data_IF_335032598658
#
_entry.id   IF_335032598658
#
_cell.length_a   1.000
_cell.length_b   1.000
_cell.length_c   1.000
_cell.angle_alpha   90.00
_cell.angle_beta   90.00
_cell.angle_gamma   90.00
#
_symmetry.space_group_name_H-M   'P 1'
#
loop_
_entity.id
_entity.type
_entity.pdbx_description
1 polymer ?
#
# COMPACT_ATOMS: atom_id res chain seq x y z
N UNK A 1 25.49 -28.35 57.16
CA UNK A 1 23.90 -28.66 56.98
C UNK A 1 23.55 -27.64 56.23
N UNK A 2 23.43 -27.48 54.76
CA UNK A 2 23.40 -26.01 54.36
C UNK A 2 21.52 -26.65 54.10
N UNK A 3 20.61 -25.42 54.74
CA UNK A 3 19.85 -25.52 54.54
C UNK A 3 18.93 -24.75 53.24
N UNK A 4 18.87 -25.20 51.97
CA UNK A 4 18.13 -24.78 51.38
C UNK A 4 16.93 -24.18 51.30
N UNK A 5 16.85 -22.69 51.25
CA UNK A 5 16.04 -21.71 51.38
C UNK A 5 14.51 -22.38 50.34
N UNK A 6 13.48 -22.77 51.00
CA UNK A 6 12.34 -22.88 50.00
C UNK A 6 11.51 -22.08 49.10
N UNK A 7 11.92 -21.67 47.53
CA UNK A 7 11.48 -20.59 46.79
C UNK A 7 9.66 -20.75 47.60
N UNK A 8 9.37 -19.23 47.74
CA UNK A 8 7.93 -18.53 47.85
C UNK A 8 7.79 -18.61 46.55
N UNK A 9 6.94 -19.57 46.08
CA UNK A 9 5.89 -19.31 44.80
C UNK A 9 5.17 -18.73 45.29
N UNK A 10 4.88 -17.32 44.66
CA UNK A 10 2.95 -16.25 45.32
C UNK A 10 2.25 -17.51 44.21
N UNK A 11 0.75 -16.70 45.32
CA UNK A 11 -0.48 -17.92 45.24
C UNK A 11 -1.29 -17.67 43.56
N UNK A 12 -0.66 -16.83 42.87
CA UNK A 12 -1.10 -16.18 41.25
C UNK A 12 0.04 -16.24 40.58
N UNK A 13 -0.56 -16.63 39.10
CA UNK A 13 0.03 -16.41 37.82
C UNK A 13 0.49 -15.42 37.21
N UNK A 14 1.20 -14.97 36.23
CA UNK A 14 1.07 -13.36 35.39
C UNK A 14 -0.52 -13.80 34.61
N UNK A 15 -1.16 -13.09 34.68
CA UNK A 15 -2.59 -13.08 33.28
C UNK A 15 -2.26 -11.85 32.29
N UNK A 16 -2.30 -12.20 30.86
CA UNK A 16 -1.68 -10.71 30.44
C UNK A 16 -2.69 -10.66 29.02
N UNK A 17 -3.28 -9.66 28.90
CA UNK A 17 -4.80 -9.65 27.65
C UNK A 17 -3.26 -9.15 26.61
N UNK A 18 -3.45 -9.85 25.28
CA UNK A 18 -3.10 -9.67 24.14
C UNK A 18 -3.83 -9.57 23.04
N UNK A 19 -3.18 -8.70 22.18
CA UNK A 19 -4.04 -8.47 20.83
C UNK A 19 -3.22 -8.88 19.53
N UNK A 20 -3.02 -9.83 18.96
CA UNK A 20 -2.20 -9.76 17.52
C UNK A 20 -2.64 -8.96 16.76
N UNK A 21 -1.34 -8.60 16.15
CA UNK A 21 -1.58 -7.11 15.16
C UNK A 21 -2.62 -7.77 13.71
N UNK A 22 -2.93 -8.53 13.30
CA UNK A 22 -3.61 -9.46 12.39
C UNK A 22 -5.49 -9.15 12.83
N UNK A 23 -5.43 -8.72 14.01
CA UNK A 23 -7.00 -9.15 15.17
C UNK A 23 -6.94 -7.52 14.76
N UNK A 24 -6.21 -6.67 15.20
CA UNK A 24 -6.56 -5.25 14.88
C UNK A 24 -6.58 -5.17 13.59
N UNK A 25 -5.71 -5.23 12.50
CA UNK A 25 -6.19 -5.08 11.42
C UNK A 25 -7.43 -5.63 11.04
N UNK A 26 -7.72 -6.56 10.90
CA UNK A 26 -9.69 -7.45 10.46
C UNK A 26 -10.33 -6.39 11.29
N UNK A 27 -9.93 -5.89 12.78
CA UNK A 27 -11.17 -5.61 13.31
C UNK A 27 -11.17 -3.71 12.47
N UNK A 28 -10.12 -3.19 12.45
CA UNK A 28 -10.19 -2.22 11.37
C UNK A 28 -10.60 -1.73 10.12
N UNK A 29 -10.76 -3.33 9.66
CA UNK A 29 -11.32 -3.62 8.23
C UNK A 29 -12.67 -3.39 8.47
N UNK A 30 -13.30 -3.85 9.32
CA UNK A 30 -14.86 -4.01 9.10
C UNK A 30 -15.76 -3.01 9.65
N UNK A 31 -14.55 -1.32 9.92
CA UNK A 31 -15.62 -0.38 9.87
C UNK A 31 -15.69 0.51 8.09
N UNK A 32 -14.81 -0.28 7.38
CA UNK A 32 -14.52 0.04 6.11
C UNK A 32 -15.01 -0.43 5.23
N UNK A 33 -16.30 -1.87 5.61
CA UNK A 33 -16.98 -2.84 4.68
C UNK A 33 -16.01 -3.06 3.62
N UNK A 34 -15.11 -3.34 3.75
CA UNK A 34 -13.94 -4.11 2.73
C UNK A 34 -14.30 -5.38 1.71
N UNK A 35 -15.38 -6.17 2.59
CA UNK A 35 -16.66 -7.10 2.15
C UNK A 35 -17.43 -6.61 0.77
N UNK A 36 -17.84 -5.83 1.20
CA UNK A 36 -18.56 -5.02 -0.23
C UNK A 36 -17.84 -4.43 -1.09
N UNK A 37 -16.52 -4.14 -1.22
CA UNK A 37 -15.74 -3.33 -2.03
C UNK A 37 -16.65 -2.41 -2.23
N UNK A 38 -17.47 -1.54 -1.66
CA UNK A 38 -18.05 -0.32 -1.65
C UNK A 38 -17.78 0.92 -0.96
N UNK A 39 -18.15 2.16 -1.22
CA UNK A 39 -17.76 3.16 -1.19
C UNK A 39 -17.65 4.01 0.03
N UNK A 40 -16.38 3.33 0.74
CA UNK A 40 -15.56 4.66 1.97
C UNK A 40 -14.00 4.31 1.97
N UNK A 41 -13.73 3.48 0.08
CA UNK A 41 -12.66 2.95 0.16
C UNK A 41 -11.31 2.99 -0.27
N UNK A 42 -10.59 1.95 -0.31
CA UNK A 42 -9.27 1.98 -0.13
C UNK A 42 -8.11 3.01 -1.15
N UNK A 43 -8.62 3.34 -2.08
CA UNK A 43 -8.08 4.24 -3.01
C UNK A 43 -7.95 5.82 -2.64
N UNK A 44 -9.82 6.02 -1.69
CA UNK A 44 -9.94 7.63 -0.85
C UNK A 44 -8.49 8.10 -0.04
N UNK A 45 -8.37 6.54 1.02
CA UNK A 45 -7.19 6.67 2.03
C UNK A 45 -6.26 7.04 0.87
N UNK A 46 -5.52 6.35 0.57
CA UNK A 46 -4.78 6.70 -0.56
C UNK A 46 -4.51 8.23 -0.87
N UNK A 47 -5.23 8.61 -1.60
CA UNK A 47 -5.34 9.93 -2.42
C UNK A 47 -4.90 10.83 -1.27
N UNK A 48 -5.55 10.61 0.14
CA UNK A 48 -5.63 11.21 1.10
C UNK A 48 -3.92 11.25 2.17
N UNK A 49 -3.91 9.92 2.09
CA UNK A 49 -2.02 10.19 2.43
C UNK A 49 -1.19 10.88 1.08
N UNK A 50 -1.36 10.63 0.29
CA UNK A 50 -0.36 11.55 -1.26
C UNK A 50 -0.89 12.97 -0.50
N UNK A 51 -2.26 13.28 -0.44
CA UNK A 51 -2.27 14.79 -0.13
C UNK A 51 -1.94 15.38 0.80
N UNK A 52 -1.69 14.95 2.38
CA UNK A 52 -1.28 14.95 3.49
C UNK A 52 0.56 14.94 3.19
N UNK A 53 0.69 14.21 2.38
CA UNK A 53 2.66 14.03 2.33
C UNK A 53 2.36 14.90 1.35
N UNK A 54 1.75 16.10 0.95
CA UNK A 54 2.37 17.32 -0.05
C UNK A 54 2.20 16.60 -1.45
N UNK A 55 1.91 15.61 -2.17
CA UNK A 55 2.00 15.22 -3.17
C UNK A 55 1.26 16.10 -4.25
N UNK A 56 1.30 16.52 -5.65
CA UNK A 56 0.65 17.23 -6.87
C UNK A 56 0.60 15.94 -7.45
N UNK A 57 0.47 14.86 -7.75
CA UNK A 57 -0.01 14.15 -8.86
C UNK A 57 -0.19 12.50 -7.64
N UNK A 58 -1.60 11.66 -7.61
CA UNK A 58 -1.63 10.79 -7.66
C UNK A 58 -2.04 9.97 -8.42
N UNK A 59 -1.50 8.62 -8.51
CA UNK A 59 -1.95 7.89 -9.37
C UNK A 59 -2.49 6.30 -8.78
N UNK A 60 -4.09 5.80 -9.51
CA UNK A 60 -4.61 4.43 -9.14
C UNK A 60 -3.75 3.80 -10.03
N UNK A 61 -3.42 2.48 -9.85
CA UNK A 61 -2.87 1.80 -11.00
C UNK A 61 -3.29 0.29 -10.83
N UNK A 62 -3.73 -0.26 -12.02
CA UNK A 62 -4.31 -1.78 -11.91
C UNK A 62 -3.23 -2.41 -12.74
N UNK A 63 -2.01 -3.26 -12.16
CA UNK A 63 -0.95 -3.77 -12.84
C UNK A 63 -1.20 -5.56 -12.89
N UNK A 64 -1.46 -5.54 -14.00
CA UNK A 64 -2.23 -7.25 -14.39
C UNK A 64 -0.91 -7.75 -14.86
N UNK A 65 0.01 -7.86 -14.81
CA UNK A 65 1.53 -8.57 -14.86
C UNK A 65 1.89 -9.59 -13.85
N UNK A 66 1.89 -10.51 -14.26
CA UNK A 66 2.57 -11.66 -13.58
C UNK A 66 3.95 -11.51 -13.77
N UNK A 67 4.95 -11.74 -12.59
CA UNK A 67 6.25 -11.36 -12.21
C UNK A 67 7.55 -12.77 -12.07
N UNK A 68 8.58 -12.86 -12.16
CA UNK A 68 9.13 -14.40 -11.98
C UNK A 68 9.15 -14.49 -10.63
N UNK A 69 9.58 -15.23 -10.21
CA UNK A 69 10.00 -16.03 -9.03
C UNK A 69 11.05 -16.99 -8.65
N UNK A 70 12.50 -16.41 -9.64
CA UNK A 70 13.65 -17.33 -9.39
C UNK A 70 13.89 -16.48 -8.44
N UNK A 71 14.47 -15.11 -8.41
CA UNK A 71 15.03 -14.16 -7.92
C UNK A 71 14.73 -13.20 -6.58
N UNK A 72 14.21 -13.89 -5.43
CA UNK A 72 13.49 -13.67 -4.62
C UNK A 72 14.18 -12.96 -3.58
N UNK A 73 13.75 -12.51 -2.69
CA UNK A 73 14.33 -11.90 -1.32
C UNK A 73 13.88 -12.73 -0.30
N UNK A 74 12.96 -13.35 -0.01
CA UNK A 74 12.36 -14.72 0.28
C UNK A 74 11.30 -16.13 -0.96
N UNK A 75 11.70 -16.95 -0.40
CA UNK A 75 10.62 -18.21 -1.24
C UNK A 75 9.24 -17.77 -1.31
N UNK A 76 8.72 -17.52 0.46
CA UNK A 76 7.41 -17.24 0.46
C UNK A 76 6.61 -16.31 -0.21
N UNK A 77 7.71 -15.25 -0.89
CA UNK A 77 7.48 -13.95 -1.78
C UNK A 77 6.53 -14.41 -2.90
N UNK A 78 7.00 -15.76 -3.62
CA UNK A 78 6.64 -16.49 -5.02
C UNK A 78 4.98 -15.95 -5.05
N UNK A 79 3.85 -16.03 -4.21
CA UNK A 79 2.38 -16.11 -3.82
C UNK A 79 2.15 -14.75 -4.80
N UNK A 80 2.81 -13.66 -4.51
CA UNK A 80 2.58 -11.98 -4.53
C UNK A 80 3.56 -11.41 -5.34
N UNK A 81 3.70 -12.33 -6.42
CA UNK A 81 4.33 -12.10 -7.61
C UNK A 81 3.05 -11.38 -8.69
N UNK A 82 2.31 -12.16 -9.00
CA UNK A 82 1.05 -11.87 -9.38
C UNK A 82 0.36 -9.95 -9.81
N UNK A 83 -0.57 -10.07 -10.23
CA UNK A 83 -1.75 -8.89 -10.17
C UNK A 83 -1.35 -8.16 -9.20
N UNK A 84 -1.50 -6.35 -9.08
CA UNK A 84 -1.79 -5.78 -7.84
C UNK A 84 -2.55 -4.77 -8.05
N UNK A 85 -3.14 -4.25 -7.26
CA UNK A 85 -3.29 -2.39 -7.09
C UNK A 85 -2.36 -2.07 -6.75
N UNK A 86 -1.84 -0.74 -7.08
CA UNK A 86 -0.73 0.41 -6.90
C UNK A 86 -1.05 1.74 -6.91
N UNK A 87 -0.79 2.23 -6.05
CA UNK A 87 -1.21 3.40 -5.58
C UNK A 87 0.80 4.23 -5.65
N UNK A 88 0.10 5.41 -6.53
CA UNK A 88 1.63 6.06 -6.97
C UNK A 88 1.29 7.62 -6.24
N UNK A 89 2.23 7.90 -5.65
CA UNK A 89 2.16 9.56 -5.74
C UNK A 89 3.58 9.97 -5.87
N UNK A 90 3.89 11.75 -6.24
CA UNK A 90 4.98 12.35 -6.73
C UNK A 90 5.77 13.00 -5.38
N UNK A 91 5.00 12.83 -3.94
CA UNK A 91 5.73 13.01 -2.91
C UNK A 91 6.63 11.97 -2.24
N UNK A 92 7.61 12.23 -1.04
CA UNK A 92 8.60 11.17 -0.78
C UNK A 92 8.37 10.99 0.40
N UNK A 93 8.67 9.58 1.10
CA UNK A 93 8.47 9.88 1.99
C UNK A 93 9.41 10.04 3.09
N UNK A 94 9.48 10.99 4.47
CA UNK A 94 9.82 11.52 5.38
C UNK A 94 10.14 10.45 6.45
N UNK A 95 11.76 10.82 7.58
CA UNK A 95 11.54 9.81 8.64
C UNK A 95 10.74 9.57 9.50
N UNK A 96 9.62 10.29 9.45
CA UNK A 96 8.29 10.23 10.28
C UNK A 96 7.40 9.48 9.47
N UNK A 97 7.10 9.26 7.78
CA UNK A 97 6.25 8.82 7.75
C UNK A 97 6.47 7.42 8.01
N UNK A 98 7.90 6.97 7.60
CA UNK A 98 8.46 5.64 7.90
C UNK A 98 8.07 5.42 9.54
N UNK A 99 8.49 6.22 10.33
CA UNK A 99 7.97 5.34 11.98
C UNK A 99 6.56 5.96 11.97
N UNK A 100 5.48 6.33 11.50
CA UNK A 100 4.22 6.45 11.10
C UNK A 100 3.60 4.65 10.52
N UNK A 101 4.44 4.16 9.24
CA UNK A 101 3.77 3.24 9.04
C UNK A 101 4.21 2.17 10.08
N UNK A 102 5.29 1.83 10.47
CA UNK A 102 6.01 1.06 11.81
C UNK A 102 5.01 0.87 12.87
N UNK A 103 4.81 2.37 13.30
CA UNK A 103 4.07 2.16 14.82
C UNK A 103 2.70 2.23 14.77
N UNK A 104 1.89 1.32 13.79
CA UNK A 104 0.52 1.70 13.55
C UNK A 104 -0.17 1.67 15.35
N UNK A 105 -1.40 2.68 15.28
CA UNK A 105 -2.13 2.90 16.14
C UNK A 105 -1.46 2.53 17.67
N UNK A 106 -0.05 3.56 18.20
CA UNK A 106 0.76 3.97 18.74
C UNK A 106 0.37 5.57 18.65
N UNK A 107 -0.33 6.04 19.38
CA UNK A 107 -0.70 7.58 19.25
C UNK A 107 0.51 8.17 19.63
N UNK A 108 1.57 8.97 18.80
CA UNK A 108 2.50 9.79 19.02
C UNK A 108 1.76 10.95 19.29
N UNK A 109 2.10 11.26 20.61
CA UNK A 109 1.26 12.65 21.06
C UNK A 109 2.23 13.52 20.74
N UNK A 110 1.15 14.64 19.61
CA UNK A 110 1.46 15.81 19.69
C UNK A 110 2.35 16.64 19.54
N UNK A 111 2.57 16.97 18.59
CA UNK A 111 3.40 18.23 18.30
C UNK A 111 3.27 19.61 16.78
N UNK A 112 2.38 18.65 16.17
CA UNK A 112 1.66 19.11 15.32
C UNK A 112 0.10 19.18 14.65
N UNK A 113 -0.93 19.97 15.65
CA UNK A 113 -1.76 19.74 15.56
C UNK A 113 -2.94 20.10 14.15
N UNK A 114 -1.92 20.54 13.48
CA UNK A 114 -2.43 20.62 11.90
C UNK A 114 -2.55 19.22 10.86
N UNK A 115 -2.37 18.30 11.68
CA UNK A 115 -2.45 16.68 10.92
C UNK A 115 -3.30 16.26 11.66
N UNK A 116 -4.64 16.69 11.97
CA UNK A 116 -5.55 16.04 12.31
C UNK A 116 -5.66 14.80 11.49
N UNK A 117 -5.10 13.59 11.28
CA UNK A 117 -5.43 12.49 10.71
C UNK A 117 -4.75 10.75 11.56
N UNK A 118 -5.69 10.11 11.65
CA UNK A 118 -5.42 8.70 12.31
C UNK A 118 -4.15 8.10 11.32
N UNK A 119 -2.58 8.56 12.16
CA UNK A 119 -1.57 8.01 11.47
C UNK A 119 -1.62 6.80 10.76
N UNK A 120 -1.37 6.16 10.16
CA UNK A 120 -1.39 4.59 9.92
C UNK A 120 -2.35 3.89 9.77
N UNK A 121 -3.45 4.16 10.04
CA UNK A 121 -4.52 3.71 10.01
C UNK A 121 -4.99 3.79 8.32
N UNK A 122 -4.84 4.82 7.56
CA UNK A 122 -5.30 4.72 6.05
C UNK A 122 -4.47 3.66 5.28
N UNK A 123 -3.27 3.33 5.41
CA UNK A 123 -2.32 2.29 4.84
C UNK A 123 -2.65 0.99 5.60
N UNK A 124 -3.28 0.59 6.42
CA UNK A 124 -3.85 -0.41 6.72
C UNK A 124 -5.16 -0.91 6.02
N UNK A 125 -5.76 -0.09 5.07
CA UNK A 125 -7.01 -0.42 4.31
C UNK A 125 -6.39 -1.02 3.03
N UNK A 126 -5.15 -0.85 3.07
CA UNK A 126 -4.69 -1.76 2.08
C UNK A 126 -4.72 -3.54 1.36
N UNK A 127 -5.14 -3.81 3.43
CA UNK A 127 -5.10 -5.18 3.65
C UNK A 127 -6.45 -5.84 3.59
N UNK A 128 -7.35 -4.84 2.60
CA UNK A 128 -8.87 -5.29 2.32
C UNK A 128 -8.64 -5.98 0.94
N UNK A 129 -7.38 -5.28 -0.08
CA UNK A 129 -7.40 -6.30 -1.22
C UNK A 129 -5.75 -7.18 -1.35
N UNK A 130 -4.76 -7.14 -0.03
CA UNK A 130 -3.55 -8.15 -0.03
C UNK A 130 -3.21 -8.63 1.77
N UNK A 131 -2.39 -9.35 1.79
CA UNK A 131 -2.00 -9.19 2.97
C UNK A 131 -0.62 -9.44 3.01
N UNK A 132 0.11 -9.08 2.16
CA UNK A 132 1.42 -8.26 1.61
C UNK A 132 1.58 -7.11 0.86
N UNK A 133 2.01 -6.15 1.96
CA UNK A 133 2.09 -4.39 1.39
C UNK A 133 3.30 -4.27 0.99
N UNK A 134 3.87 -3.52 -0.34
CA UNK A 134 5.32 -3.47 -0.88
C UNK A 134 4.91 -1.95 -0.81
N UNK A 135 6.24 -1.24 0.05
CA UNK A 135 6.41 0.33 -0.54
C UNK A 135 7.75 0.28 -0.77
N UNK A 136 7.66 1.91 -1.38
CA UNK A 136 9.22 1.99 -2.37
C UNK A 136 9.00 3.88 -1.96
N UNK A 137 9.87 4.27 -1.70
CA UNK A 137 10.71 5.85 -1.74
C UNK A 137 11.39 6.03 -1.47
N UNK A 138 12.38 6.80 -2.23
CA UNK A 138 13.04 6.93 -2.59
C UNK A 138 14.37 5.95 -2.63
N UNK A 139 15.41 5.56 -1.88
CA UNK A 139 16.08 4.42 -1.67
C UNK A 139 16.18 3.41 -0.91
N UNK A 140 14.29 3.74 0.13
CA UNK A 140 14.14 2.32 0.92
C UNK A 140 12.46 2.18 0.34
N UNK A 141 12.88 0.82 0.47
CA UNK A 141 11.92 -0.40 0.01
C UNK A 141 11.98 -1.73 1.40
N UNK A 142 10.34 -1.40 1.41
CA UNK A 142 9.51 -1.88 2.65
C UNK A 142 8.45 -3.05 2.39
N UNK A 143 9.04 -4.55 2.46
CA UNK A 143 7.89 -5.55 3.05
C UNK A 143 7.15 -5.58 3.98
N UNK A 144 5.44 -5.36 4.09
CA UNK A 144 5.09 -5.85 5.09
C UNK A 144 4.23 -6.73 5.69
N UNK A 145 4.36 -8.05 6.24
CA UNK A 145 3.42 -9.38 5.70
C UNK A 145 3.20 -9.49 7.16
N UNK A 146 1.76 -8.90 8.02
CA UNK A 146 1.56 -8.83 9.39
C UNK A 146 1.04 -10.09 9.89
N UNK A 147 1.26 -11.01 9.24
CA UNK A 147 0.74 -12.94 9.52
C UNK A 147 2.27 -13.47 9.97
N UNK A 148 3.59 -12.53 9.45
CA UNK A 148 4.93 -13.55 9.63
C UNK A 148 4.60 -14.61 8.84
N UNK A 149 4.55 -14.81 7.39
CA UNK A 149 4.14 -16.38 7.18
C UNK A 149 5.37 -16.36 5.46
N UNK A 150 5.48 -15.05 4.97
CA UNK A 150 6.35 -15.04 4.04
C UNK A 150 7.66 -14.27 4.01
N UNK A 151 8.10 -13.86 4.88
CA UNK A 151 9.15 -13.18 5.32
C UNK A 151 10.24 -14.05 6.10
N UNK A 152 11.49 -13.93 6.09
CA UNK A 152 12.22 -14.42 6.83
C UNK A 152 13.00 -13.45 7.90
N UNK A 153 12.50 -12.94 8.42
CA UNK A 153 12.89 -11.98 9.86
C UNK A 153 11.92 -11.02 10.68
N UNK A 154 10.60 -11.69 10.45
CA UNK A 154 9.53 -10.98 11.02
C UNK A 154 8.80 -10.49 10.55
N UNK A 155 7.66 -9.59 10.60
CA UNK A 155 6.36 -9.03 10.16
C UNK A 155 6.39 -7.67 9.19
N UNK A 156 7.97 -7.51 8.89
CA UNK A 156 8.23 -6.90 7.78
C UNK A 156 9.92 -6.52 7.64
N UNK A 157 10.52 -6.24 6.94
CA UNK A 157 11.43 -5.97 6.28
C UNK A 157 11.96 -4.71 5.31
N UNK A 158 12.92 -4.00 5.86
CA UNK A 158 13.50 -2.74 5.18
C UNK A 158 14.34 -3.08 4.38
N UNK A 159 14.94 -2.58 2.74
CA UNK A 159 16.33 -3.03 2.27
C UNK A 159 16.09 -1.37 1.60
N UNK A 160 17.61 -0.82 2.46
CA UNK A 160 18.18 0.18 1.29
C UNK A 160 18.81 0.37 0.44
N UNK A 161 18.42 0.50 -0.96
CA UNK A 161 18.43 0.02 -2.37
C UNK A 161 20.59 1.24 -2.66
N UNK A 162 20.65 2.42 -1.55
CA UNK A 162 22.19 2.34 -1.75
C UNK A 162 22.98 1.66 -0.95
N UNK A 163 22.78 1.01 0.00
CA UNK A 163 23.47 0.23 0.78
C UNK A 163 23.80 -1.37 0.20
N UNK A 164 23.24 -1.47 -0.92
CA UNK A 164 23.32 -2.51 -1.40
C UNK A 164 24.11 -2.62 -2.82
N UNK A 165 24.81 -3.49 -3.38
CA UNK A 165 25.80 -3.31 -4.50
C UNK A 165 24.93 -4.31 -5.49
N UNK A 166 25.17 -3.82 -6.64
CA UNK A 166 24.96 -3.98 -7.80
C UNK A 166 24.25 -5.95 -7.67
N UNK A 167 25.21 -6.47 -7.51
CA UNK A 167 25.34 -7.84 -7.65
C UNK A 167 24.22 -8.96 -6.31
N UNK A 168 24.20 -7.95 -5.77
CA UNK A 168 22.85 -8.46 -4.54
C UNK A 168 21.67 -8.01 -5.23
N UNK A 169 21.33 -6.85 -5.71
CA UNK A 169 20.56 -6.11 -6.35
C UNK A 169 19.59 -7.40 -7.41
N UNK A 170 20.54 -7.63 -8.15
CA UNK A 170 20.42 -8.68 -9.09
C UNK A 170 20.09 -10.15 -8.73
N UNK A 171 20.19 -10.35 -7.30
CA UNK A 171 19.71 -12.07 -6.80
C UNK A 171 18.27 -11.70 -5.96
N UNK A 172 17.76 -10.55 -6.04
CA UNK A 172 16.41 -9.88 -5.52
C UNK A 172 15.59 -9.51 -6.52
N UNK A 173 16.28 -9.62 -7.95
CA UNK A 173 15.48 -8.76 -9.24
C UNK A 173 14.03 -8.74 -9.56
N UNK A 174 13.47 -10.07 -9.53
CA UNK A 174 12.33 -10.15 -9.16
C UNK A 174 11.78 -9.88 -7.93
N UNK A 175 11.83 -9.60 -7.10
CA UNK A 175 11.14 -8.79 -5.67
C UNK A 175 11.02 -7.60 -6.01
N UNK A 176 12.21 -6.97 -7.06
CA UNK A 176 12.28 -5.63 -7.52
C UNK A 176 11.49 -4.77 -8.61
N UNK A 177 11.78 -6.38 -9.38
CA UNK A 177 11.12 -5.78 -11.08
C UNK A 177 9.55 -5.36 -11.28
N UNK A 178 8.48 -5.86 -10.03
CA UNK A 178 7.22 -5.22 -9.88
C UNK A 178 7.08 -3.95 -9.46
N UNK A 179 8.07 -3.02 -8.98
CA UNK A 179 7.96 -1.95 -8.85
C UNK A 179 7.82 -1.00 -9.98
N UNK A 180 8.34 -1.36 -11.13
CA UNK A 180 8.19 -0.27 -12.32
C UNK A 180 6.95 -0.90 -12.94
N UNK A 181 5.79 0.24 -11.79
CA UNK A 181 4.90 0.06 -12.61
C UNK A 181 4.12 0.92 -13.67
N UNK A 182 4.56 2.10 -13.93
CA UNK A 182 4.57 3.19 -14.56
C UNK A 182 5.30 3.07 -15.90
N UNK A 183 6.14 2.50 -15.90
CA UNK A 183 7.90 2.68 -16.60
C UNK A 183 8.60 3.58 -16.21
N UNK A 184 9.80 3.03 -16.07
CA UNK A 184 10.94 4.24 -16.13
C UNK A 184 11.40 4.15 -14.76
N UNK A 185 10.90 3.14 -14.03
CA UNK A 185 11.82 2.81 -12.51
C UNK A 185 13.00 1.90 -12.44
N UNK A 186 14.51 2.04 -12.68
CA UNK A 186 15.68 1.13 -12.79
C UNK A 186 15.74 1.35 -11.27
N UNK A 187 15.91 0.08 -10.74
CA UNK A 187 16.12 -0.48 -9.79
C UNK A 187 17.62 0.17 -9.81
N UNK A 188 18.67 0.07 -10.87
CA UNK A 188 19.98 -0.09 -10.84
C UNK A 188 20.37 1.79 -10.51
N UNK A 189 18.97 2.78 -10.64
CA UNK A 189 19.14 4.11 -10.46
C UNK A 189 18.99 4.49 -8.84
N UNK A 190 18.70 3.39 -7.74
CA UNK A 190 18.48 3.25 -6.26
C UNK A 190 17.97 4.67 -5.91
N UNK A 191 17.17 5.14 -6.55
CA UNK A 191 15.94 5.96 -6.32
C UNK A 191 14.92 5.75 -7.02
N UNK A 192 13.46 6.04 -6.47
CA UNK A 192 12.39 5.97 -6.75
C UNK A 192 11.57 7.41 -6.41
N UNK A 193 11.04 8.01 -7.33
CA UNK A 193 10.83 9.50 -8.00
C UNK A 193 9.70 9.90 -7.44
N UNK A 194 9.27 9.27 -5.60
CA UNK A 194 7.96 9.47 -5.14
C UNK A 194 7.77 8.33 -4.11
N UNK A 195 6.31 7.88 -4.21
CA UNK A 195 6.28 7.06 -3.33
C UNK A 195 5.14 5.77 -4.07
N UNK A 196 5.29 4.60 -3.90
CA UNK A 196 4.61 3.46 -4.20
C UNK A 196 4.01 2.49 -3.47
N UNK A 197 3.18 2.46 -3.01
CA UNK A 197 2.41 1.17 -2.71
C UNK A 197 2.31 0.35 -3.66
N UNK A 198 2.50 -1.22 -3.49
CA UNK A 198 1.84 -2.34 -4.70
C UNK A 198 1.36 -3.05 -3.91
N UNK A 199 0.18 -3.54 -3.47
CA UNK A 199 -0.55 -4.35 -2.97
C UNK A 199 -0.94 -5.85 -4.18
N UNK A 200 -0.25 -6.40 -4.02
CA UNK A 200 -0.62 -7.70 -4.98
C UNK A 200 -1.65 -8.36 -4.17
N UNK A 201 -2.62 -8.73 -5.06
CA UNK A 201 -4.18 -9.47 -4.89
C UNK A 201 -4.05 -10.76 -3.91
N UNK A 202 -4.72 -10.78 -3.12
CA UNK A 202 -5.12 -12.20 -2.56
C UNK A 202 -5.84 -12.90 -3.74
N UNK A 203 -5.42 -14.22 -3.89
CA UNK A 203 -5.85 -15.07 -4.87
C UNK A 203 -6.62 -16.60 -3.74
N UNK A 204 -6.90 -17.33 -4.72
CA UNK A 204 -7.76 -18.17 -4.11
C UNK A 204 -6.89 -19.27 -3.00
N UNK A 205 -5.27 -19.12 -3.84
CA UNK A 205 -4.78 -19.72 -2.60
C UNK A 205 -3.98 -18.94 -1.47
N UNK A 206 -3.80 -18.26 -1.46
CA UNK A 206 -3.52 -17.16 -0.07
C UNK A 206 -4.68 -16.84 0.58
N UNK A 207 -6.28 -16.43 -0.04
CA UNK A 207 -7.30 -16.01 0.69
C UNK A 207 -7.61 -17.19 2.23
N UNK A 208 -7.22 -18.49 2.11
CA UNK A 208 -7.32 -19.65 2.87
C UNK A 208 -6.33 -18.75 4.07
N UNK A 209 -5.50 -18.79 4.29
CA UNK A 209 -4.51 -18.53 4.08
C UNK A 209 -4.57 -17.19 5.22
N UNK A 210 -5.04 -16.34 5.00
CA UNK A 210 -5.46 -14.84 5.67
C UNK A 210 -6.07 -14.74 7.13
N UNK A 211 -5.06 -14.36 7.75
CA UNK A 211 -5.92 -14.11 9.31
C UNK A 211 -7.24 -12.80 9.14
N UNK A 212 -6.53 -11.90 8.14
CA UNK A 212 -7.17 -10.76 7.77
C UNK A 212 -8.61 -10.52 7.39
N UNK A 213 -8.73 -11.16 6.29
CA UNK A 213 -9.64 -11.58 5.34
C UNK A 213 -9.66 -12.98 4.40
N UNK A 214 -10.83 -13.77 4.52
CA UNK A 214 -10.76 -14.87 3.70
C UNK A 214 -11.59 -14.47 2.08
N UNK A 215 -11.44 -13.31 1.62
CA UNK A 215 -12.31 -12.82 -0.09
C UNK A 215 -11.23 -12.77 -0.97
N UNK A 216 -11.27 -13.51 -1.64
CA UNK A 216 -10.18 -12.97 -2.96
C UNK A 216 -10.69 -12.18 -3.62
N UNK A 217 -9.61 -11.37 -4.37
CA UNK A 217 -9.94 -10.42 -4.86
C UNK A 217 -10.06 -10.90 -6.30
N UNK A 218 -11.62 -10.64 -7.22
CA UNK A 218 -11.53 -10.93 -8.10
C UNK A 218 -11.23 -9.77 -9.27
N UNK A 219 -11.27 -10.09 -10.47
CA UNK A 219 -11.30 -9.00 -11.43
C UNK A 219 -12.35 -7.88 -11.61
N UNK A 220 -13.71 -8.29 -11.20
CA UNK A 220 -14.62 -7.50 -11.00
C UNK A 220 -14.86 -6.98 -9.86
N UNK A 221 -14.07 -7.21 -9.04
CA UNK A 221 -13.80 -6.35 -7.84
C UNK A 221 -12.75 -4.84 -7.78
N UNK A 222 -11.70 -5.31 -8.49
CA UNK A 222 -10.90 -4.29 -9.56
C UNK A 222 -11.85 -3.67 -10.18
N UNK A 223 -12.38 -3.78 -11.32
CA UNK A 223 -12.74 -3.13 -12.26
C UNK A 223 -13.98 -2.43 -12.10
N UNK A 224 -15.04 -2.74 -10.22
CA UNK A 224 -15.36 -1.65 -9.90
C UNK A 224 -15.13 -0.58 -9.08
N UNK A 225 -13.47 -0.85 -8.62
CA UNK A 225 -13.19 -0.03 -7.67
C UNK A 225 -12.52 0.99 -8.42
N UNK A 226 -11.71 0.65 -9.54
CA UNK A 226 -11.43 1.31 -10.58
C UNK A 226 -12.21 2.37 -11.18
N UNK A 227 -13.98 1.82 -11.64
CA UNK A 227 -15.25 2.61 -12.12
C UNK A 227 -15.45 3.58 -10.88
N UNK A 228 -15.83 3.08 -9.54
CA UNK A 228 -16.22 4.02 -8.28
C UNK A 228 -15.76 5.01 -8.24
N UNK A 229 -14.05 4.76 -8.26
CA UNK A 229 -12.99 6.09 -7.92
C UNK A 229 -12.92 6.60 -9.17
N UNK A 230 -13.08 6.71 -10.28
CA UNK A 230 -13.26 7.43 -11.72
C UNK A 230 -14.32 8.20 -11.46
N UNK A 231 -15.33 7.44 -11.10
CA UNK A 231 -16.95 8.47 -10.78
C UNK A 231 -16.62 9.96 -10.00
N UNK A 232 -16.05 9.49 -8.39
CA UNK A 232 -15.72 10.12 -7.67
C UNK A 232 -14.42 11.28 -7.68
N UNK A 233 -13.66 10.52 -8.37
CA UNK A 233 -12.19 11.34 -8.60
C UNK A 233 -12.53 12.77 -8.55
N UNK A 234 -13.31 13.56 -9.71
CA UNK A 234 -13.66 15.08 -9.88
C UNK A 234 -14.42 15.45 -8.73
N UNK A 235 -15.06 14.83 -7.42
CA UNK A 235 -15.32 15.48 -6.69
C UNK A 235 -14.44 15.67 -4.90
N UNK A 236 -13.81 14.06 -5.42
CA UNK A 236 -12.58 14.19 -4.16
C UNK A 236 -11.37 15.04 -4.28
N UNK A 237 -10.84 15.25 -5.84
CA UNK A 237 -10.20 16.45 -5.48
C UNK A 237 -10.05 17.62 -5.50
N UNK A 238 -11.50 18.31 -5.29
CA UNK A 238 -11.67 19.77 -5.09
C UNK A 238 -12.14 19.51 -3.29
N UNK A 239 -11.32 18.37 -2.81
CA UNK A 239 -11.00 19.36 -1.59
C UNK A 239 -9.95 18.57 -1.02
N UNK A 240 -9.03 18.51 -2.04
CA UNK A 240 -7.26 18.27 -1.72
C UNK A 240 -6.29 19.57 -1.48
N UNK A 241 -5.23 19.36 -0.77
CA UNK A 241 -4.99 20.57 -0.26
C UNK A 241 -3.38 20.83 -1.41
N UNK A 242 -3.38 19.83 -1.56
CA UNK A 242 -1.67 19.92 -2.61
C UNK A 242 -2.11 19.15 -4.06
N UNK A 243 -3.18 18.07 -3.77
CA UNK A 243 -3.11 17.30 -5.29
C UNK A 243 -4.52 17.62 -6.13
N UNK A 244 -3.12 18.25 -7.56
CA UNK A 244 -3.69 18.91 -8.42
C UNK A 244 -4.19 17.72 -9.76
N UNK A 245 -3.39 16.74 -9.82
CA UNK A 245 -3.63 15.98 -10.81
C UNK A 245 -4.03 14.14 -10.33
N UNK A 246 -5.24 13.71 -10.46
CA UNK A 246 -5.61 12.66 -9.97
C UNK A 246 -5.59 11.32 -11.24
N UNK A 247 -4.95 10.45 -11.47
CA UNK A 247 -5.01 9.67 -12.54
C UNK A 247 -5.29 8.00 -12.25
N UNK A 248 -5.85 7.45 -13.14
CA UNK A 248 -6.13 6.33 -13.48
C UNK A 248 -5.33 5.25 -14.30
N UNK A 249 -5.03 3.96 -13.83
CA UNK A 249 -4.03 3.14 -15.16
C UNK A 249 -4.71 1.84 -14.89
N UNK A 250 -4.48 1.53 -16.34
CA UNK A 250 -4.61 -0.12 -16.34
C UNK A 250 -2.97 -0.91 -17.25
N UNK A 251 -2.81 -1.49 -16.39
CA UNK A 251 -1.42 -2.39 -17.43
C UNK A 251 -1.53 -4.05 -17.54
N UNK A 252 -1.67 -4.12 -18.90
CA UNK A 252 -1.97 -5.48 -19.14
C UNK A 252 -1.04 -6.54 -18.89
N UNK A 253 -0.50 -7.71 -18.81
CA UNK A 253 0.02 -8.56 -19.14
C UNK A 253 1.50 -8.30 -19.38
N UNK A 254 1.37 -7.90 -20.59
CA UNK A 254 2.71 -7.55 -21.45
C UNK A 254 3.21 -6.10 -21.99
N UNK A 255 1.52 -5.21 -21.39
CA UNK A 255 1.32 -3.84 -22.43
C UNK A 255 2.32 -2.68 -21.67
N UNK A 256 2.03 -1.86 -21.77
CA UNK A 256 2.17 -0.45 -21.76
C UNK A 256 1.49 -0.25 -20.78
N UNK A 257 1.69 1.16 -19.70
CA UNK A 257 0.45 1.26 -18.92
C UNK A 257 -0.60 2.30 -19.56
N UNK A 258 -1.60 2.06 -19.66
CA UNK A 258 -3.04 3.00 -20.52
C UNK A 258 -3.36 3.34 -19.84
N UNK A 259 -3.67 5.25 -19.64
CA UNK A 259 -4.68 5.76 -19.21
C UNK A 259 -6.01 5.71 -19.57
N UNK A 260 -6.33 5.08 -18.35
CA UNK A 260 -8.02 5.13 -18.12
C UNK A 260 -8.74 6.42 -17.78
N UNK A 261 -8.25 7.52 -16.83
CA UNK A 261 -8.92 8.35 -16.77
C UNK A 261 -7.90 9.64 -16.16
N UNK A 262 -7.82 11.24 -16.55
CA UNK A 262 -7.37 11.74 -15.63
C UNK A 262 -8.42 12.91 -15.61
N UNK A 263 -8.17 13.07 -13.96
CA UNK A 263 -8.87 14.10 -13.58
C UNK A 263 -7.31 15.67 -12.88
N UNK A 264 -7.85 17.19 -13.69
CA UNK A 264 -7.03 17.95 -13.40
C UNK A 264 -7.94 19.44 -12.66
N UNK A 265 -6.80 19.48 -11.44
CA UNK A 265 -7.54 21.11 -10.67
C UNK A 265 -5.95 22.01 -11.51
N UNK A 266 -6.94 23.20 -12.76
CA UNK A 266 -6.18 24.07 -13.45
C UNK A 266 -6.27 25.51 -12.47
N UNK A 267 -4.90 25.92 -11.73
CA UNK A 267 -5.03 26.83 -10.97
C UNK A 267 -6.48 26.91 -9.86
N UNK A 268 -5.71 26.22 -8.73
CA UNK A 268 -6.54 26.13 -7.69
C UNK A 268 -5.92 26.84 -6.68
N UNK A 269 -5.18 27.72 -6.71
CA UNK A 269 -4.82 29.02 -6.25
C UNK A 269 -5.22 30.36 -6.37
N UNK A 270 -5.84 30.20 -7.87
CA UNK A 270 -6.50 31.58 -8.85
C UNK A 270 -7.95 31.46 -8.80
N UNK A 271 -8.67 33.04 -8.84
CA UNK A 271 -9.73 32.90 -8.59
C UNK A 271 -10.60 31.81 -10.28
N UNK A 272 -9.88 31.64 -11.16
CA UNK A 272 -10.53 30.81 -12.11
C UNK A 272 -10.20 29.40 -11.88
N UNK A 273 -9.92 28.36 -11.05
CA UNK A 273 -9.83 27.44 -10.94
C UNK A 273 -11.13 27.11 -11.72
N UNK A 274 -10.65 25.88 -12.58
CA UNK A 274 -10.69 24.87 -14.11
C UNK A 274 -10.64 23.17 -13.45
N UNK A 275 -11.77 22.79 -13.59
CA UNK A 275 -11.27 21.51 -13.43
C UNK A 275 -11.60 20.55 -14.93
N UNK A 276 -10.59 19.67 -15.55
CA UNK A 276 -10.56 19.27 -16.16
C UNK A 276 -10.44 17.86 -16.51
N UNK A 277 -11.66 17.26 -16.83
CA UNK A 277 -11.13 15.49 -17.17
C UNK A 277 -11.00 15.01 -18.27
N UNK A 278 -10.16 14.22 -18.65
CA UNK A 278 -9.68 13.58 -19.58
C UNK A 278 -9.67 11.95 -19.46
N UNK A 279 -10.81 11.51 -20.60
CA UNK A 279 -11.08 10.14 -20.73
C UNK A 279 -10.11 9.53 -22.05
N UNK A 280 -9.96 8.79 -21.73
CA UNK A 280 -9.15 8.24 -23.38
C UNK A 280 -10.16 7.86 -24.22
N UNK A 281 -9.72 7.67 -25.72
CA UNK A 281 -10.76 7.58 -26.99
C UNK A 281 -11.17 6.39 -26.66
N UNK A 282 -11.13 5.39 -25.93
CA UNK A 282 -11.50 4.38 -26.32
C UNK A 282 -12.19 4.29 -24.62
N UNK A 283 -13.64 3.95 -24.65
CA UNK A 283 -14.74 3.23 -23.66
C UNK A 283 -13.90 1.94 -23.45
N UNK A 284 -13.27 2.11 -21.96
CA UNK A 284 -13.07 0.95 -21.73
C UNK A 284 -13.92 0.35 -20.85
N UNK A 285 -15.35 1.18 -20.32
CA UNK A 285 -16.16 0.76 -19.38
C UNK A 285 -17.46 0.32 -19.96
N UNK A 286 -17.21 -0.17 -21.49
CA UNK A 286 -18.30 -1.31 -22.03
C UNK A 286 -18.24 -2.64 -22.68
N UNK A 287 -18.79 -3.46 -21.66
CA UNK A 287 -18.50 -4.63 -22.05
C UNK A 287 -19.45 -5.49 -23.62
#
# INVERSE_FOLDING_TARGET
MATVAAAHHPPWRRFEQKEEFTDRIRNTLQDYNCESWGAGGVAQEFLANADDAGANRFALIYDGRTHGTANLLFPGLAEWQGPALCFFNDAKFKKGDWAAISEVGISQKREDDSKIGRFGLGALTGYCCTDVIHIVSESTFVILDPHGSYLDGGPGIELDFEEQEKAQMSKIYDTLSPLDVLGGFEVEKKHFPGTLFRLPLRTEDTAPKSRILKHVVQQENVDRLLSDFIRKAKDMILFTKHVETVEVYVRSEDGPPSLLARVKIHGAHSHNAALRIELPSRNYLNP
#
